data_IF_883680801536
#
_entry.id   IF_883680801536
#
_cell.length_a   1.000
_cell.length_b   1.000
_cell.length_c   1.000
_cell.angle_alpha   90.00
_cell.angle_beta   90.00
_cell.angle_gamma   90.00
#
_symmetry.space_group_name_H-M   'P 1'
#
loop_
_entity.id
_entity.type
_entity.pdbx_description
1 polymer ?
#
# COMPACT_ATOMS: atom_id res chain seq x y z
N UNK A 1 -78.12 -57.07 -47.87
CA UNK A 1 -78.18 -56.71 -46.22
C UNK A 1 -76.25 -56.53 -46.62
N UNK A 2 -76.50 -55.24 -46.71
CA UNK A 2 -74.60 -54.89 -46.65
C UNK A 2 -74.19 -54.13 -45.17
N UNK A 3 -73.43 -54.92 -44.60
CA UNK A 3 -72.95 -54.27 -43.54
C UNK A 3 -71.43 -53.69 -44.16
N UNK A 4 -71.14 -52.49 -44.10
CA UNK A 4 -69.44 -51.20 -43.85
C UNK A 4 -69.03 -51.41 -42.55
N UNK A 5 -68.08 -52.22 -42.95
CA UNK A 5 -67.06 -51.50 -41.92
C UNK A 5 -67.08 -50.50 -41.94
N UNK A 6 -66.75 -49.12 -40.93
CA UNK A 6 -65.63 -48.15 -41.06
C UNK A 6 -64.53 -48.38 -40.39
N UNK A 7 -63.44 -48.22 -41.24
CA UNK A 7 -62.41 -48.55 -40.45
C UNK A 7 -61.91 -47.10 -39.75
N UNK A 8 -61.39 -46.75 -39.07
CA UNK A 8 -60.60 -45.09 -38.03
C UNK A 8 -59.45 -45.27 -38.51
N UNK A 9 -58.59 -44.65 -39.11
CA UNK A 9 -57.89 -44.13 -39.53
C UNK A 9 -57.31 -43.03 -38.35
N UNK A 10 -56.50 -44.38 -37.30
CA UNK A 10 -55.88 -42.93 -36.47
C UNK A 10 -54.31 -42.39 -36.83
N UNK A 11 -54.33 -41.13 -36.67
CA UNK A 11 -53.24 -40.46 -37.21
C UNK A 11 -51.92 -40.22 -36.41
N UNK A 12 -51.16 -40.31 -36.44
CA UNK A 12 -49.92 -40.64 -35.60
C UNK A 12 -49.98 -38.81 -35.17
N UNK A 13 -49.99 -38.95 -33.43
CA UNK A 13 -49.32 -37.74 -32.82
C UNK A 13 -48.03 -36.88 -33.31
N UNK A 14 -47.92 -35.75 -33.13
CA UNK A 14 -46.68 -34.90 -33.61
C UNK A 14 -45.62 -35.42 -32.26
N UNK A 15 -44.06 -36.15 -32.72
CA UNK A 15 -43.52 -36.24 -32.14
C UNK A 15 -42.72 -35.76 -31.10
N UNK A 16 -42.64 -36.08 -30.07
CA UNK A 16 -42.32 -35.90 -28.66
C UNK A 16 -41.41 -35.14 -28.52
N UNK A 17 -40.93 -33.74 -28.81
CA UNK A 17 -40.15 -32.67 -28.93
C UNK A 17 -38.62 -33.20 -28.01
N UNK A 18 -37.90 -33.51 -27.56
CA UNK A 18 -37.14 -33.81 -26.38
C UNK A 18 -36.66 -32.33 -26.04
N UNK A 19 -37.15 -32.00 -24.88
CA UNK A 19 -36.63 -30.29 -24.34
C UNK A 19 -35.28 -30.22 -24.21
N UNK A 20 -34.24 -29.89 -25.09
CA UNK A 20 -32.99 -29.81 -24.77
C UNK A 20 -32.46 -29.48 -23.47
N UNK A 21 -31.70 -29.66 -22.83
CA UNK A 21 -31.51 -29.34 -21.02
C UNK A 21 -31.32 -27.81 -21.43
N UNK A 22 -31.52 -26.84 -20.73
CA UNK A 22 -30.81 -25.68 -20.48
C UNK A 22 -29.67 -25.46 -20.74
N UNK A 23 -29.52 -24.35 -22.01
CA UNK A 23 -27.91 -24.28 -21.73
C UNK A 23 -27.43 -23.35 -20.67
N UNK A 24 -26.43 -24.10 -19.99
CA UNK A 24 -26.00 -23.16 -18.74
C UNK A 24 -25.58 -21.50 -18.91
N UNK A 25 -26.39 -20.85 -17.90
CA UNK A 25 -26.12 -19.42 -18.26
C UNK A 25 -24.86 -19.09 -18.15
N UNK A 26 -24.41 -18.25 -19.52
CA UNK A 26 -23.13 -17.79 -19.70
C UNK A 26 -22.37 -17.59 -18.19
N UNK A 27 -21.40 -18.11 -17.53
CA UNK A 27 -20.57 -17.42 -16.65
C UNK A 27 -20.49 -16.39 -16.76
N UNK A 28 -20.38 -15.60 -16.13
CA UNK A 28 -20.04 -14.17 -16.25
C UNK A 28 -18.65 -13.53 -16.80
N UNK A 29 -18.29 -13.50 -17.70
CA UNK A 29 -17.03 -13.24 -17.82
C UNK A 29 -16.26 -12.37 -16.91
N UNK A 30 -15.34 -12.82 -15.95
CA UNK A 30 -14.64 -11.91 -15.47
C UNK A 30 -13.86 -11.06 -15.84
N UNK A 31 -14.36 -10.02 -16.21
CA UNK A 31 -13.34 -9.05 -16.83
C UNK A 31 -12.35 -8.68 -16.40
N UNK A 32 -11.01 -8.97 -16.77
CA UNK A 32 -9.77 -9.14 -15.97
C UNK A 32 -9.46 -7.54 -15.92
N UNK A 33 -9.36 -6.88 -15.06
CA UNK A 33 -8.87 -5.63 -14.83
C UNK A 33 -7.49 -5.41 -15.47
N UNK A 34 -7.49 -4.16 -15.80
CA UNK A 34 -6.23 -3.29 -16.39
C UNK A 34 -5.39 -3.60 -15.41
N UNK A 35 -3.65 -3.92 -16.02
CA UNK A 35 -2.99 -3.73 -14.53
C UNK A 35 -2.44 -2.16 -14.54
N UNK A 36 -2.26 -1.77 -13.43
CA UNK A 36 -2.17 -0.52 -13.21
C UNK A 36 -0.12 -0.09 -12.76
N UNK A 37 0.55 -0.39 -14.20
CA UNK A 37 1.58 0.16 -14.15
C UNK A 37 2.53 0.88 -13.72
N UNK A 38 1.77 2.10 -13.57
CA UNK A 38 2.14 3.50 -13.27
C UNK A 38 2.04 3.95 -11.94
N UNK A 39 1.48 2.73 -11.16
CA UNK A 39 1.07 3.12 -9.81
C UNK A 39 2.13 2.25 -9.14
N UNK A 40 2.76 1.10 -9.64
CA UNK A 40 3.88 0.37 -8.91
C UNK A 40 5.10 0.96 -9.52
N UNK A 41 5.55 1.92 -10.62
CA UNK A 41 6.60 2.61 -11.01
C UNK A 41 6.65 4.16 -9.90
N UNK A 42 5.61 4.66 -9.58
CA UNK A 42 5.06 5.88 -8.81
C UNK A 42 5.85 5.42 -7.22
N UNK A 43 5.69 4.00 -6.80
CA UNK A 43 5.79 3.87 -5.36
C UNK A 43 7.64 3.10 -5.53
N UNK A 44 7.96 3.10 -6.61
CA UNK A 44 9.56 3.15 -6.65
C UNK A 44 10.14 4.54 -6.52
N UNK A 45 9.67 5.31 -6.73
CA UNK A 45 9.97 6.96 -6.93
C UNK A 45 9.86 7.16 -5.13
N UNK A 46 8.25 7.25 -4.83
CA UNK A 46 8.28 7.35 -3.19
C UNK A 46 9.00 7.02 -2.54
N UNK A 47 9.16 5.27 -2.71
CA UNK A 47 10.67 4.79 -1.65
C UNK A 47 11.77 5.36 -1.72
N UNK A 48 12.34 5.29 -2.96
CA UNK A 48 13.60 6.29 -3.47
C UNK A 48 13.79 7.43 -2.12
N UNK A 49 12.47 8.42 -2.33
CA UNK A 49 12.42 9.68 -1.77
C UNK A 49 12.51 9.37 -0.27
N UNK A 50 11.73 8.72 0.44
CA UNK A 50 11.73 8.25 2.00
C UNK A 50 13.14 7.60 2.54
N UNK A 51 13.62 6.89 1.71
CA UNK A 51 15.28 6.16 1.76
C UNK A 51 16.31 7.66 1.48
N UNK A 52 16.44 8.54 0.36
CA UNK A 52 16.94 9.58 0.25
C UNK A 52 16.20 10.47 1.94
N UNK A 53 15.39 10.22 2.43
CA UNK A 53 15.09 11.39 3.46
C UNK A 53 15.64 10.67 4.52
N UNK A 54 16.20 9.71 5.12
CA UNK A 54 16.51 9.01 6.39
C UNK A 54 18.36 9.12 5.82
N UNK A 55 18.83 8.94 4.68
CA UNK A 55 19.79 9.21 4.29
C UNK A 55 20.43 9.93 3.27
N UNK A 56 20.07 11.53 3.58
CA UNK A 56 20.36 12.49 2.51
C UNK A 56 21.85 12.93 1.95
N UNK A 57 21.84 12.53 1.13
CA UNK A 57 23.04 12.88 0.28
C UNK A 57 23.56 14.23 0.34
N UNK A 58 24.43 14.63 0.34
CA UNK A 58 25.11 15.98 -0.48
C UNK A 58 24.94 16.42 -1.31
N UNK A 59 23.90 17.59 -1.98
CA UNK A 59 25.09 18.17 -2.67
C UNK A 59 23.14 17.73 -4.13
N UNK A 60 21.84 18.16 -3.44
CA UNK A 60 21.31 17.35 -4.05
C UNK A 60 20.70 18.58 -4.85
N UNK A 61 20.52 19.38 -5.01
CA UNK A 61 19.85 20.78 -5.83
C UNK A 61 18.68 20.94 -5.99
N UNK A 62 17.71 20.85 -7.11
CA UNK A 62 16.29 20.53 -7.16
C UNK A 62 15.42 19.96 -6.47
N UNK A 63 16.23 18.78 -5.75
CA UNK A 63 15.62 17.52 -5.56
C UNK A 63 15.89 17.90 -3.93
N UNK A 64 16.39 18.31 -3.23
CA UNK A 64 16.01 18.49 -1.69
C UNK A 64 15.13 18.62 -1.20
N UNK A 65 13.95 19.64 -1.48
CA UNK A 65 12.85 19.57 -1.45
C UNK A 65 11.44 18.57 -1.07
N UNK A 66 12.09 17.81 -2.00
CA UNK A 66 11.05 16.53 -2.41
C UNK A 66 11.68 15.45 -1.04
N UNK A 67 13.37 15.57 -0.92
CA UNK A 67 14.23 14.94 0.16
C UNK A 67 13.73 14.73 1.27
N UNK A 68 13.96 16.02 1.51
CA UNK A 68 13.76 16.77 2.94
C UNK A 68 12.15 16.80 3.54
N UNK A 69 10.87 16.48 2.98
CA UNK A 69 9.77 16.11 2.99
C UNK A 69 9.56 14.88 2.49
N UNK A 70 10.40 13.57 2.34
CA UNK A 70 10.31 12.45 1.89
C UNK A 70 9.05 11.83 3.10
N UNK A 71 8.97 11.79 4.26
CA UNK A 71 7.74 11.37 5.30
C UNK A 71 6.54 11.47 4.78
N UNK A 72 6.09 12.58 3.97
CA UNK A 72 4.85 12.64 3.32
C UNK A 72 4.69 11.82 2.78
N UNK A 73 5.40 10.69 2.05
CA UNK A 73 5.30 9.92 0.55
C UNK A 73 4.63 8.88 1.52
N UNK A 74 4.70 8.18 2.94
CA UNK A 74 4.56 7.34 3.49
C UNK A 74 3.06 7.26 3.67
N UNK A 75 2.17 8.54 3.97
CA UNK A 75 0.81 8.74 3.40
C UNK A 75 0.07 8.19 2.41
N UNK A 76 0.98 8.68 1.26
CA UNK A 76 0.59 8.09 0.07
C UNK A 76 0.62 6.43 -0.70
N UNK A 77 1.80 5.32 0.38
CA UNK A 77 1.44 4.30 0.49
C UNK A 77 0.24 3.26 0.95
N UNK A 78 -0.41 4.45 2.28
CA UNK A 78 -1.40 3.78 2.60
C UNK A 78 -2.74 4.20 1.72
N UNK A 79 -2.38 5.28 0.97
CA UNK A 79 -3.65 5.78 -0.04
C UNK A 79 -4.05 4.84 -1.60
N UNK A 80 -2.49 4.62 -1.85
CA UNK A 80 -2.17 3.63 -2.83
C UNK A 80 -2.64 2.28 -2.88
N UNK A 81 -2.73 1.78 -1.27
CA UNK A 81 -3.27 0.63 -0.83
C UNK A 81 -4.36 0.37 -0.85
N UNK A 82 -4.86 1.32 -0.01
CA UNK A 82 -6.75 1.25 -0.39
C UNK A 82 -7.07 1.43 -1.59
N UNK A 83 -7.08 2.56 -2.18
CA UNK A 83 -6.97 2.44 -3.94
C UNK A 83 -6.94 0.73 -4.59
N UNK A 84 -5.63 0.56 -4.44
CA UNK A 84 -5.29 -1.00 -5.30
C UNK A 84 -6.10 -2.08 -4.92
N UNK A 85 -6.34 -1.83 -3.32
CA UNK A 85 -6.89 -3.41 -2.83
C UNK A 85 -8.51 -3.03 -3.49
N UNK A 86 -9.55 -2.27 -3.32
CA UNK A 86 -10.61 -1.43 -3.72
C UNK A 86 -10.52 -1.71 -5.59
N UNK A 87 -9.89 -1.35 -6.50
CA UNK A 87 -9.95 -1.82 -7.23
C UNK A 87 -9.73 -3.50 -7.64
N UNK A 88 -8.78 -4.14 -7.13
CA UNK A 88 -8.66 -5.40 -7.30
C UNK A 88 -9.56 -6.17 -6.20
N UNK A 89 -10.09 -6.10 -5.76
CA UNK A 89 -11.41 -6.53 -4.97
C UNK A 89 -12.37 -5.97 -4.99
N UNK A 90 -13.31 -5.34 -5.41
CA UNK A 90 -14.64 -4.39 -5.51
C UNK A 90 -15.41 -5.21 -5.86
N UNK A 91 -15.22 -5.99 -6.75
CA UNK A 91 -16.35 -7.04 -7.27
C UNK A 91 -16.74 -7.98 -6.83
N UNK A 92 -15.43 -8.98 -6.32
CA UNK A 92 -15.44 -9.89 -4.90
C UNK A 92 -16.74 -9.60 -3.99
N UNK A 93 -16.78 -8.62 -3.43
CA UNK A 93 -18.06 -7.77 -2.61
C UNK A 93 -17.94 -9.01 -1.22
N UNK A 94 -18.98 -9.35 -1.02
CA UNK A 94 -19.52 -10.73 -0.26
C UNK A 94 -18.70 -11.70 -0.34
N UNK A 95 -18.34 -12.71 -1.92
CA UNK A 95 -17.57 -13.37 -2.20
C UNK A 95 -16.29 -13.62 -1.66
N UNK A 96 -15.35 -12.56 -1.34
CA UNK A 96 -13.91 -12.29 -0.89
C UNK A 96 -13.97 -12.90 0.64
N UNK A 97 -12.93 -13.97 0.49
CA UNK A 97 -12.82 -15.34 1.45
C UNK A 97 -11.51 -14.67 2.44
N UNK A 98 -12.22 -14.20 3.49
CA UNK A 98 -11.04 -13.33 4.31
C UNK A 98 -10.10 -13.97 4.47
N UNK A 99 -10.03 -15.51 4.83
CA UNK A 99 -9.21 -16.38 5.08
C UNK A 99 -7.97 -16.11 4.34
N UNK A 100 -8.39 -16.67 3.16
CA UNK A 100 -7.41 -16.31 2.10
C UNK A 100 -6.97 -14.70 1.71
N UNK A 101 -7.42 -13.92 1.48
CA UNK A 101 -6.98 -12.37 1.48
C UNK A 101 -5.72 -12.37 2.54
N UNK A 102 -6.05 -12.55 4.14
CA UNK A 102 -5.34 -12.41 4.87
C UNK A 102 -4.16 -12.90 4.53
N UNK A 103 -4.32 -14.64 4.13
CA UNK A 103 -3.16 -15.32 3.89
C UNK A 103 -2.15 -14.87 2.86
N UNK A 104 -2.79 -13.93 1.56
CA UNK A 104 -2.04 -13.75 0.68
C UNK A 104 -1.24 -12.00 1.29
N UNK A 105 -2.09 -11.81 2.16
CA UNK A 105 -1.39 -10.27 2.74
C UNK A 105 0.23 -11.03 3.84
N UNK A 106 -0.18 -11.93 4.76
CA UNK A 106 0.63 -12.34 5.71
C UNK A 106 1.75 -12.82 5.11
N UNK A 107 1.61 -14.05 4.13
CA UNK A 107 2.42 -14.36 2.81
C UNK A 107 3.24 -14.00 2.46
N UNK A 108 3.00 -12.31 1.95
CA UNK A 108 3.92 -11.22 1.24
C UNK A 108 4.77 -10.48 2.60
N UNK A 109 4.00 -10.35 3.22
CA UNK A 109 4.72 -9.12 4.26
C UNK A 109 5.79 -9.73 5.31
N UNK A 110 5.19 -11.08 6.03
CA UNK A 110 6.01 -11.37 7.40
C UNK A 110 6.77 -12.06 6.88
N UNK A 111 7.21 -13.05 6.23
CA UNK A 111 8.91 -13.28 5.88
C UNK A 111 9.91 -12.29 5.85
N UNK A 112 9.81 -11.23 4.72
CA UNK A 112 10.56 -10.24 4.66
C UNK A 112 11.28 -9.77 5.76
N UNK A 113 9.97 -9.39 6.64
CA UNK A 113 10.29 -8.86 7.82
C UNK A 113 10.57 -9.29 8.63
N UNK A 114 10.56 -10.82 9.07
CA UNK A 114 11.31 -12.17 9.75
C UNK A 114 13.00 -11.70 9.45
N UNK A 115 13.48 -11.61 8.47
CA UNK A 115 14.54 -11.83 7.73
C UNK A 115 14.99 -10.62 7.95
N UNK A 116 14.77 -9.49 8.01
CA UNK A 116 15.01 -8.35 8.05
C UNK A 116 15.50 -8.28 9.75
N UNK A 117 14.64 -8.45 10.38
CA UNK A 117 14.47 -8.56 11.82
C UNK A 117 16.10 -9.50 12.57
N UNK A 118 15.62 -10.54 11.58
CA UNK A 118 17.08 -11.95 11.99
C UNK A 118 18.33 -10.79 11.12
N UNK A 119 18.49 -10.56 10.56
CA UNK A 119 19.90 -9.91 9.78
C UNK A 119 20.40 -8.91 10.93
N UNK A 120 19.63 -7.91 11.31
CA UNK A 120 19.95 -6.64 12.14
C UNK A 120 19.69 -6.84 13.86
N UNK A 121 20.18 -8.45 14.00
CA UNK A 121 19.91 -8.64 15.17
C UNK A 121 20.91 -7.77 16.49
N UNK A 122 22.19 -7.43 15.87
CA UNK A 122 22.92 -6.31 16.39
C UNK A 122 22.42 -4.93 16.92
N UNK A 123 21.36 -4.41 16.23
CA UNK A 123 20.44 -3.47 16.79
C UNK A 123 19.75 -3.60 18.00
N UNK A 124 19.78 -5.17 17.97
CA UNK A 124 18.82 -5.10 19.48
C UNK A 124 19.90 -4.67 20.64
N UNK A 125 21.04 -4.82 20.41
CA UNK A 125 22.33 -4.21 21.84
C UNK A 125 22.19 -3.04 21.80
N UNK A 126 21.79 -2.04 20.29
CA UNK A 126 22.07 -0.75 20.71
C UNK A 126 20.68 -0.17 21.37
N UNK A 127 19.46 -0.99 21.21
CA UNK A 127 18.30 -0.54 21.72
C UNK A 127 18.41 -0.55 23.13
N UNK A 128 19.13 -1.80 23.89
CA UNK A 128 19.63 -2.48 24.90
C UNK A 128 20.30 -1.11 25.65
N UNK A 129 20.79 -0.17 25.51
CA UNK A 129 21.41 0.55 25.89
C UNK A 129 20.98 1.99 25.83
N UNK A 130 19.80 1.95 24.52
CA UNK A 130 19.27 3.55 24.61
C UNK A 130 18.05 3.83 25.04
N UNK A 131 17.28 2.55 26.14
CA UNK A 131 16.29 2.70 26.20
C UNK A 131 16.16 1.70 27.34
N UNK A 132 14.61 2.37 28.56
CA UNK A 132 14.62 1.54 30.15
C UNK A 132 14.19 0.37 29.52
N UNK A 133 14.37 -0.31 30.61
CA UNK A 133 14.41 -1.56 30.57
C UNK A 133 12.66 -2.35 30.34
N UNK A 134 11.71 -1.69 30.82
CA UNK A 134 10.65 -1.54 30.62
C UNK A 134 10.34 -1.39 28.98
N UNK A 135 10.73 -0.40 28.07
CA UNK A 135 10.68 -0.08 26.77
C UNK A 135 11.14 -1.48 25.87
N UNK A 136 12.53 -1.85 26.48
CA UNK A 136 13.40 -2.60 26.12
C UNK A 136 12.55 -4.20 25.70
N UNK A 137 12.01 -4.57 26.44
CA UNK A 137 11.84 -5.84 26.51
C UNK A 137 10.13 -5.67 26.08
N UNK A 138 9.03 -4.37 25.89
CA UNK A 138 8.22 -4.14 25.41
C UNK A 138 8.54 -4.49 23.95
N UNK A 139 9.60 -3.69 23.84
CA UNK A 139 10.17 -4.02 22.03
C UNK A 139 10.06 -5.31 21.48
N UNK A 140 11.23 -5.97 22.45
CA UNK A 140 11.36 -7.38 22.02
C UNK A 140 9.98 -7.72 22.00
N UNK A 141 9.21 -7.94 22.73
CA UNK A 141 7.67 -8.83 22.60
C UNK A 141 6.70 -8.11 21.16
N UNK A 142 6.65 -6.98 21.18
CA UNK A 142 5.94 -6.50 20.42
C UNK A 142 6.23 -6.50 18.92
N UNK A 143 7.91 -6.16 18.55
CA UNK A 143 8.35 -6.02 17.14
C UNK A 143 7.75 -7.38 16.76
N UNK A 144 8.63 -8.93 16.98
CA UNK A 144 8.22 -9.57 16.21
C UNK A 144 6.55 -9.86 16.04
N UNK A 145 5.70 -9.88 16.91
CA UNK A 145 4.60 -9.43 16.46
C UNK A 145 3.89 -8.64 15.51
N UNK A 146 4.75 -7.67 15.10
CA UNK A 146 4.26 -6.50 14.38
C UNK A 146 3.11 -5.76 14.93
N UNK A 147 3.46 -5.31 16.16
CA UNK A 147 2.22 -4.75 17.17
C UNK A 147 3.44 -3.37 17.56
N UNK A 148 4.24 -3.05 17.76
CA UNK A 148 5.09 -2.11 18.01
C UNK A 148 4.28 -0.54 17.99
N UNK A 149 3.84 -0.70 16.38
CA UNK A 149 3.35 0.65 16.13
C UNK A 149 2.22 1.33 17.02
N UNK A 150 1.81 0.19 18.21
CA UNK A 150 0.37 0.61 19.31
C UNK A 150 1.13 1.02 20.25
N UNK A 151 2.60 1.22 20.01
CA UNK A 151 3.28 1.62 21.19
C UNK A 151 4.24 2.56 20.78
N UNK A 152 3.68 4.28 21.26
CA UNK A 152 4.71 5.52 20.77
C UNK A 152 6.22 5.24 20.93
N UNK A 153 6.04 4.92 22.47
CA UNK A 153 7.67 5.06 23.16
C UNK A 153 8.89 3.83 22.08
N UNK A 154 8.10 2.87 21.96
CA UNK A 154 8.84 1.65 21.34
C UNK A 154 8.61 1.26 19.43
N UNK A 155 7.71 2.14 18.77
CA UNK A 155 7.54 2.28 17.86
C UNK A 155 8.27 1.91 16.18
N UNK A 156 9.41 2.54 16.75
CA UNK A 156 10.75 2.61 15.77
C UNK A 156 11.71 1.58 16.33
N UNK A 157 11.55 1.21 17.49
CA UNK A 157 12.13 -0.33 17.86
C UNK A 157 12.50 -1.82 16.85
N UNK A 158 14.05 -1.67 17.14
CA UNK A 158 14.65 -2.65 15.85
C UNK A 158 14.91 -2.17 14.50
N UNK A 159 13.62 -1.80 13.88
CA UNK A 159 13.32 -1.10 12.31
C UNK A 159 12.92 -0.21 12.72
N UNK A 160 13.33 0.89 11.94
CA UNK A 160 12.90 1.98 12.51
C UNK A 160 11.85 2.18 11.41
N UNK A 161 11.22 2.04 10.75
CA UNK A 161 10.62 2.28 9.86
C UNK A 161 9.37 0.72 9.60
N UNK A 162 9.23 0.18 10.63
CA UNK A 162 8.26 -0.93 11.05
C UNK A 162 6.96 -0.59 11.36
N UNK A 163 7.05 0.19 11.78
CA UNK A 163 5.48 0.77 12.60
C UNK A 163 4.46 0.92 11.21
N UNK A 164 5.05 1.51 9.73
CA UNK A 164 4.00 1.35 9.12
C UNK A 164 3.42 -0.12 9.16
N UNK A 165 4.23 -1.33 9.11
CA UNK A 165 4.03 -2.52 8.79
C UNK A 165 2.70 -2.68 9.99
N UNK A 166 2.54 -2.16 11.47
CA UNK A 166 1.85 -2.31 11.99
C UNK A 166 0.57 -1.88 11.59
N UNK A 167 0.63 -0.34 10.84
CA UNK A 167 -0.11 0.61 10.35
C UNK A 167 -1.24 -0.51 8.91
N UNK A 168 -0.37 -0.96 8.08
CA UNK A 168 -0.72 -1.98 7.29
C UNK A 168 -1.54 -2.93 7.41
N UNK A 169 -1.08 -3.78 8.45
CA UNK A 169 -1.53 -5.07 9.01
C UNK A 169 -2.87 -4.77 9.36
N UNK A 170 -3.18 -4.03 10.57
CA UNK A 170 -4.41 -2.93 10.91
C UNK A 170 -5.80 -3.09 9.73
N UNK A 171 -5.08 -1.93 8.74
CA UNK A 171 -6.15 -1.60 7.82
C UNK A 171 -6.30 -3.10 6.73
N UNK A 172 -5.14 -3.86 6.48
CA UNK A 172 -5.78 -5.21 6.07
C UNK A 172 -6.30 -6.10 6.74
N UNK A 173 -6.18 -6.27 7.91
CA UNK A 173 -6.90 -6.89 8.72
C UNK A 173 -9.03 -6.30 8.57
N UNK A 174 -8.89 -4.81 8.76
CA UNK A 174 -10.08 -4.14 8.45
C UNK A 174 -11.27 -4.49 7.08
N UNK A 175 -9.92 -4.72 6.03
CA UNK A 175 -10.32 -4.42 4.23
C UNK A 175 -11.66 -5.46 4.22
N UNK A 176 -11.54 -6.35 4.85
CA UNK A 176 -12.71 -7.28 4.08
C UNK A 176 -13.94 -6.95 4.46
N UNK A 177 -14.20 -6.31 5.95
CA UNK A 177 -15.28 -5.80 5.94
C UNK A 177 -15.83 -4.26 5.51
N UNK A 178 -14.64 -3.45 5.54
CA UNK A 178 -14.85 -2.24 4.76
C UNK A 178 -15.53 -2.11 3.11
N UNK A 179 -14.77 -3.80 2.29
CA UNK A 179 -15.60 -3.63 0.60
C UNK A 179 -16.81 -3.90 1.13
N UNK A 180 -17.51 -4.46 2.49
CA UNK A 180 -18.49 -5.19 2.15
C UNK A 180 -19.76 -3.84 2.17
N UNK A 181 -18.86 -2.59 3.02
CA UNK A 181 -20.22 -1.65 3.54
C UNK A 181 -21.01 -1.00 2.04
N UNK A 182 -22.07 -0.85 2.58
CA UNK A 182 -22.46 -0.56 1.52
C UNK A 182 -22.29 0.98 0.64
N UNK A 183 -21.04 1.33 -0.21
CA UNK A 183 -20.93 2.51 -0.48
C UNK A 183 -21.76 3.17 -1.51
N UNK A 184 -21.76 4.06 -1.02
CA UNK A 184 -22.57 5.43 -2.21
C UNK A 184 -22.06 4.80 -3.99
N UNK A 185 -23.62 4.69 -4.14
CA UNK A 185 -22.90 4.66 -6.22
C UNK A 185 -22.78 6.11 -7.20
N UNK A 186 -23.71 6.67 -6.48
CA UNK A 186 -23.22 8.32 -6.73
C UNK A 186 -21.91 8.81 -6.98
N UNK A 187 -21.02 9.25 -8.36
CA UNK A 187 -19.50 10.16 -7.88
C UNK A 187 -19.58 10.75 -7.12
N UNK A 188 -20.83 11.76 -7.07
CA UNK A 188 -21.20 12.69 -5.93
C UNK A 188 -20.44 12.72 -4.50
N UNK A 189 -21.75 11.53 -4.24
CA UNK A 189 -21.42 11.30 -2.59
C UNK A 189 -19.96 10.86 -2.53
N UNK A 190 -19.09 9.84 -3.47
CA UNK A 190 -17.58 8.91 -3.23
C UNK A 190 -17.13 10.78 -2.95
N UNK A 191 -16.84 11.80 -3.59
CA UNK A 191 -16.06 12.46 -3.91
C UNK A 191 -16.42 13.13 -2.57
N UNK A 192 -17.49 13.65 -1.60
CA UNK A 192 -18.28 14.23 -0.40
C UNK A 192 -17.50 12.87 0.04
N UNK A 193 -17.18 11.90 0.36
CA UNK A 193 -16.52 11.06 1.39
C UNK A 193 -15.22 11.33 1.85
N UNK A 194 -14.57 11.45 0.59
CA UNK A 194 -13.03 11.55 0.10
C UNK A 194 -12.70 12.74 0.60
N UNK A 195 -13.44 13.96 0.50
CA UNK A 195 -13.33 15.14 0.94
C UNK A 195 -13.25 15.42 2.98
N UNK A 196 -14.55 14.27 3.14
CA UNK A 196 -14.95 14.28 4.87
C UNK A 196 -13.82 13.31 5.30
N UNK A 197 -13.49 12.31 4.80
CA UNK A 197 -12.11 11.61 4.96
C UNK A 197 -11.39 12.16 5.24
N UNK A 198 -10.91 13.03 4.09
CA UNK A 198 -9.36 14.14 4.66
C UNK A 198 -9.79 15.07 5.37
N UNK A 199 -10.91 15.86 5.80
CA UNK A 199 -10.94 16.58 6.61
C UNK A 199 -10.54 16.31 8.36
N UNK A 200 -11.68 14.40 8.48
CA UNK A 200 -11.67 14.26 9.69
C UNK A 200 -10.37 13.57 10.01
N UNK A 201 -9.31 13.05 9.00
CA UNK A 201 -8.00 13.09 9.15
C UNK A 201 -6.72 13.61 9.80
N UNK A 202 -7.23 15.29 9.53
CA UNK A 202 -6.54 16.38 9.74
C UNK A 202 -7.09 16.94 10.76
N UNK A 203 -8.17 16.71 11.50
CA UNK A 203 -8.36 16.97 13.21
C UNK A 203 -7.51 16.59 14.24
N UNK A 204 -6.99 15.54 14.26
CA UNK A 204 -6.01 15.09 15.74
C UNK A 204 -4.78 16.17 15.47
N UNK A 205 -4.42 16.45 14.07
CA UNK A 205 -2.93 17.18 13.98
C UNK A 205 -3.49 18.43 14.14
N UNK A 206 -4.21 19.05 13.85
CA UNK A 206 -4.77 20.40 13.56
C UNK A 206 -5.27 20.85 15.17
N UNK A 207 -5.68 19.63 15.86
CA UNK A 207 -6.03 19.99 17.13
C UNK A 207 -4.79 20.06 17.87
N UNK A 208 -3.79 19.19 18.21
CA UNK A 208 -2.52 19.33 18.72
C UNK A 208 -2.29 20.28 18.35
N UNK A 209 -1.72 20.72 17.41
CA UNK A 209 -0.92 22.10 16.77
C UNK A 209 -1.77 23.33 17.69
N UNK A 210 -3.13 23.26 17.15
CA UNK A 210 -3.79 25.00 18.19
C UNK A 210 -3.99 24.37 19.68
N UNK A 211 -3.65 23.14 20.44
CA UNK A 211 -3.86 23.45 21.66
C UNK A 211 -2.78 23.00 22.39
N UNK A 212 -1.43 22.79 21.55
CA UNK A 212 -0.03 22.07 21.83
C UNK A 212 0.07 21.78 23.35
N UNK A 213 -0.47 20.89 23.75
CA UNK A 213 -0.88 20.05 24.94
C UNK A 213 0.46 19.87 25.52
N UNK A 214 2.13 19.30 24.60
CA UNK A 214 2.98 19.54 25.50
C UNK A 214 3.95 20.63 26.00
N UNK A 215 3.25 21.77 25.30
CA UNK A 215 3.90 23.08 25.64
C UNK A 215 5.41 22.98 24.64
N UNK A 216 5.15 22.83 23.52
CA UNK A 216 6.57 22.90 22.98
C UNK A 216 6.54 24.59 22.54
N UNK A 217 8.07 24.60 23.08
CA UNK A 217 8.37 26.18 22.11
C UNK A 217 9.05 26.28 20.75
N UNK A 218 8.68 26.80 20.01
CA UNK A 218 8.64 27.05 18.84
C UNK A 218 8.09 25.94 17.73
N UNK A 219 8.95 25.82 16.29
CA UNK A 219 7.45 24.68 15.61
C UNK A 219 8.15 23.38 15.60
N UNK A 220 7.02 22.61 15.54
CA UNK A 220 7.10 20.98 15.79
C UNK A 220 7.52 20.57 14.41
N UNK A 221 8.71 19.91 14.52
CA UNK A 221 9.50 18.83 13.36
C UNK A 221 9.60 17.86 13.47
N UNK A 222 10.37 17.25 12.53
CA UNK A 222 10.62 15.86 12.47
C UNK A 222 11.38 15.42 13.68
N UNK A 223 12.51 15.92 14.12
CA UNK A 223 12.87 15.54 16.07
C UNK A 223 11.84 15.80 16.94
N UNK A 224 11.20 16.40 17.07
CA UNK A 224 9.67 16.48 17.50
C UNK A 224 9.56 15.08 18.43
N UNK A 225 9.65 14.73 19.65
CA UNK A 225 9.51 13.40 19.99
C UNK A 225 8.74 13.27 21.48
N UNK A 226 7.49 13.90 21.39
CA UNK A 226 7.02 13.55 22.55
C UNK A 226 5.82 12.40 22.39
N UNK A 227 5.07 12.35 23.53
CA UNK A 227 4.27 10.47 23.33
C UNK A 227 2.93 10.95 22.41
N UNK A 228 2.60 12.47 22.37
CA UNK A 228 1.39 12.75 21.87
C UNK A 228 1.95 13.15 20.24
N UNK A 229 2.69 13.02 20.07
CA UNK A 229 3.61 13.61 18.72
C UNK A 229 4.29 12.17 17.88
N UNK A 230 4.57 11.19 18.73
CA UNK A 230 5.06 10.05 18.44
C UNK A 230 3.52 9.19 17.82
N UNK A 231 2.92 9.15 19.21
CA UNK A 231 1.41 8.75 18.24
C UNK A 231 0.29 9.49 17.90
N UNK A 232 0.71 10.43 16.98
CA UNK A 232 0.43 10.99 15.88
C UNK A 232 1.23 10.59 14.40
N UNK A 233 2.45 10.46 14.62
CA UNK A 233 3.51 9.80 13.81
C UNK A 233 3.22 8.95 13.35
N UNK A 234 3.20 7.75 14.08
CA UNK A 234 3.91 6.35 14.61
C UNK A 234 2.41 5.06 14.64
N UNK A 235 1.26 5.67 15.23
CA UNK A 235 0.40 4.54 15.65
C UNK A 235 -0.10 4.54 14.11
N UNK A 236 -1.30 3.65 14.02
CA UNK A 236 -2.28 2.88 12.85
C UNK A 236 -3.83 4.06 12.92
N UNK A 237 -3.62 4.44 13.70
CA UNK A 237 -5.41 5.33 14.05
C UNK A 237 -4.93 6.67 13.15
N UNK A 238 -4.15 7.55 12.98
CA UNK A 238 -3.95 8.91 11.91
C UNK A 238 -4.11 8.41 10.69
N UNK A 239 -3.50 7.37 10.40
CA UNK A 239 -3.84 6.44 8.89
C UNK A 239 -4.96 6.05 8.08
N UNK A 240 -5.58 6.01 9.41
CA UNK A 240 -6.96 5.08 8.96
C UNK A 240 -7.89 5.96 7.74
N UNK A 241 -8.05 7.29 7.94
CA UNK A 241 -8.44 7.97 6.83
C UNK A 241 -8.33 8.47 5.55
N UNK A 242 -6.86 8.26 5.80
CA UNK A 242 -6.24 8.36 4.38
C UNK A 242 -6.04 7.08 3.70
N UNK A 243 -6.25 5.99 4.34
CA UNK A 243 -6.58 4.73 3.89
C UNK A 243 -7.89 4.90 3.12
N UNK A 244 -8.51 4.81 4.35
CA UNK A 244 -10.43 4.96 3.21
C UNK A 244 -10.28 5.84 2.56
N UNK A 245 -9.94 6.93 2.28
CA UNK A 245 -9.74 7.80 1.27
C UNK A 245 -9.39 7.23 -0.19
N UNK A 246 -8.12 6.17 -0.06
CA UNK A 246 -7.37 5.78 -1.06
C UNK A 246 -8.84 4.46 -1.48
N UNK A 247 -9.82 3.53 -0.28
CA UNK A 247 -10.95 2.88 -0.77
C UNK A 247 -11.56 3.64 -1.50
N UNK A 248 -11.93 4.84 -0.83
CA UNK A 248 -13.16 5.58 -1.78
C UNK A 248 -12.87 6.35 -2.92
N UNK A 249 -11.59 6.38 -3.01
CA UNK A 249 -10.95 6.34 -4.70
C UNK A 249 -10.85 5.25 -5.55
N UNK A 250 -11.30 4.18 -5.32
CA UNK A 250 -11.04 3.14 -5.75
C UNK A 250 -12.49 2.69 -6.41
N UNK A 251 -13.51 3.26 -5.57
CA UNK A 251 -14.69 3.19 -5.61
C UNK A 251 -15.35 4.03 -6.87
N UNK A 252 -14.80 5.46 -6.72
CA UNK A 252 -15.11 6.48 -7.56
C UNK A 252 -14.30 5.90 -8.97
N UNK A 253 -13.01 5.35 -8.97
CA UNK A 253 -12.59 5.08 -10.24
C UNK A 253 -13.66 4.05 -11.06
N UNK A 254 -13.88 2.92 -10.19
CA UNK A 254 -15.00 2.01 -10.82
C UNK A 254 -16.58 2.91 -11.22
N UNK A 255 -16.87 3.84 -10.74
CA UNK A 255 -18.20 4.49 -10.73
C UNK A 255 -17.90 5.55 -12.06
N UNK A 256 -16.55 5.81 -12.61
CA UNK A 256 -16.25 6.81 -13.66
C UNK A 256 -15.81 6.90 -14.60
N UNK A 257 -16.22 6.79 -15.92
CA UNK A 257 -16.03 6.59 -16.80
C UNK A 257 -14.38 7.78 -17.47
N UNK A 258 -13.53 7.58 -16.88
CA UNK A 258 -12.14 9.02 -17.00
C UNK A 258 -11.46 8.76 -18.44
N UNK A 259 -11.87 9.58 -19.29
CA UNK A 259 -10.70 9.54 -21.04
C UNK A 259 -9.46 9.70 -20.59
N UNK A 260 -8.65 9.34 -21.25
CA UNK A 260 -6.84 9.34 -21.47
C UNK A 260 -7.01 10.99 -21.41
N UNK A 261 -7.71 12.20 -21.86
CA UNK A 261 -7.18 13.27 -21.41
C UNK A 261 -7.33 13.95 -20.58
N UNK A 262 -8.54 13.23 -19.70
CA UNK A 262 -8.91 13.82 -18.39
C UNK A 262 -7.87 13.14 -17.72
N UNK A 263 -7.04 12.32 -17.13
CA UNK A 263 -6.04 11.53 -16.74
C UNK A 263 -4.60 11.92 -16.99
N UNK A 264 -4.71 12.79 -18.30
CA UNK A 264 -3.42 13.22 -18.72
C UNK A 264 -3.22 14.81 -17.82
N UNK A 265 -4.40 15.66 -17.81
CA UNK A 265 -4.73 16.67 -17.18
C UNK A 265 -4.60 16.62 -15.64
N UNK A 266 -5.45 15.11 -15.04
CA UNK A 266 -4.83 15.21 -13.63
C UNK A 266 -3.58 15.17 -13.60
N UNK A 267 -2.87 14.30 -13.81
CA UNK A 267 -1.32 13.73 -13.22
C UNK A 267 -0.79 15.09 -13.78
N UNK A 268 -0.90 15.87 -14.87
CA UNK A 268 -0.23 16.96 -15.04
C UNK A 268 -0.66 18.33 -13.93
N UNK A 269 -1.63 18.41 -13.52
CA UNK A 269 -1.88 19.44 -12.84
C UNK A 269 -1.44 18.65 -10.80
N UNK A 270 -1.97 17.73 -10.82
CA UNK A 270 -0.96 17.55 -9.69
C UNK A 270 0.16 16.81 -9.24
N UNK A 271 0.94 16.82 -10.50
CA UNK A 271 2.41 17.03 -10.25
C UNK A 271 2.93 18.60 -10.33
N UNK A 272 2.26 19.51 -11.11
CA UNK A 272 2.29 21.00 -11.42
C UNK A 272 2.23 21.43 -9.69
N UNK A 273 1.37 20.72 -9.02
CA UNK A 273 0.78 21.20 -7.61
C UNK A 273 1.64 20.39 -6.84
N UNK A 274 1.98 19.33 -6.75
CA UNK A 274 3.25 18.81 -5.89
C UNK A 274 4.54 19.30 -5.91
N UNK A 275 5.12 19.79 -7.21
CA UNK A 275 6.30 20.66 -7.56
C UNK A 275 6.46 21.82 -6.97
N UNK A 276 5.18 22.78 -6.91
CA UNK A 276 4.65 24.16 -6.41
C UNK A 276 4.91 23.89 -5.17
N UNK A 277 4.16 23.50 -4.65
CA UNK A 277 4.09 22.94 -3.39
C UNK A 277 4.74 22.69 -2.31
N UNK A 278 5.98 21.79 -2.73
CA UNK A 278 7.56 21.52 -2.19
C UNK A 278 8.63 22.35 -2.70
N UNK A 279 8.50 23.27 -3.46
CA UNK A 279 9.06 24.49 -3.44
C UNK A 279 8.97 25.41 -2.55
N UNK A 280 8.26 25.46 -2.94
CA UNK A 280 7.50 27.64 -1.95
C UNK A 280 7.03 27.19 -0.66
N UNK A 281 5.73 26.83 -0.63
CA UNK A 281 4.60 26.45 0.47
C UNK A 281 5.40 25.20 1.57
N UNK A 282 5.73 23.74 1.13
CA UNK A 282 5.94 23.09 2.07
C UNK A 282 7.13 24.32 3.67
N UNK A 283 7.60 24.99 3.75
CA UNK A 283 8.43 25.89 4.31
C UNK A 283 7.85 26.55 5.33
N UNK A 284 6.61 26.63 4.70
CA UNK A 284 5.15 27.59 5.60
C UNK A 284 4.43 26.84 6.15
N UNK A 285 4.53 25.51 5.93
CA UNK A 285 3.41 24.43 6.51
C UNK A 285 3.55 23.80 7.38
N UNK A 286 2.99 23.67 8.46
CA UNK A 286 3.44 22.76 9.71
C UNK A 286 3.85 21.20 9.49
N UNK A 287 4.54 20.84 9.94
CA UNK A 287 5.12 19.94 10.00
C UNK A 287 4.05 18.61 9.94
N UNK A 288 3.20 18.47 11.18
CA UNK A 288 2.46 17.34 11.62
C UNK A 288 1.07 17.75 10.76
N UNK A 289 0.68 18.75 10.10
CA UNK A 289 -0.57 18.65 8.81
C UNK A 289 0.63 18.09 7.60
N UNK A 290 1.51 18.36 7.46
CA UNK A 290 2.30 17.18 6.05
C UNK A 290 1.73 15.79 6.68
N UNK A 291 2.18 15.34 7.89
CA UNK A 291 2.59 14.14 8.59
C UNK A 291 0.91 13.62 8.83
N UNK A 292 -0.04 14.43 8.37
CA UNK A 292 -1.43 14.09 9.11
C UNK A 292 -2.21 14.33 7.58
N UNK A 293 -1.51 14.25 6.41
CA UNK A 293 -2.12 14.02 4.74
C UNK A 293 -2.78 15.07 4.40
N UNK A 294 -2.45 16.16 4.46
CA UNK A 294 -2.33 17.86 4.17
C UNK A 294 -2.42 17.59 2.42
N UNK A 295 -1.52 16.66 2.40
CA UNK A 295 -1.22 16.86 0.52
C UNK A 295 -2.12 15.47 -0.27
N UNK A 296 -2.64 14.97 1.09
CA UNK A 296 -4.13 13.57 0.35
C UNK A 296 -4.87 13.59 -0.75
N UNK A 297 -5.52 14.91 -1.08
CA UNK A 297 -6.04 14.99 -2.37
C UNK A 297 -5.59 15.64 -3.49
N UNK A 298 -4.54 16.20 -3.42
CA UNK A 298 -3.90 16.07 -4.84
C UNK A 298 -2.82 14.65 -5.33
N UNK A 299 -2.68 14.06 -4.00
CA UNK A 299 -2.26 12.88 -4.37
C UNK A 299 -2.89 11.64 -5.03
N UNK A 300 -4.37 11.92 -4.10
CA UNK A 300 -5.40 11.05 -4.95
C UNK A 300 -5.83 11.68 -6.01
N UNK A 301 -5.32 12.72 -6.54
CA UNK A 301 -6.12 13.40 -8.03
C UNK A 301 -5.20 12.52 -8.87
N UNK A 302 -3.14 12.98 -8.30
CA UNK A 302 -2.61 12.26 -9.34
C UNK A 302 -2.78 9.91 -9.38
N UNK A 303 -2.94 9.61 -8.17
CA UNK A 303 -3.53 8.13 -8.26
C UNK A 303 -4.11 7.94 -9.48
N UNK A 304 -5.55 8.60 -9.20
CA UNK A 304 -6.58 7.99 -10.25
C UNK A 304 -6.08 9.01 -11.87
N UNK A 305 -5.42 10.05 -11.82
CA UNK A 305 -4.87 9.94 -13.48
C UNK A 305 -3.93 9.03 -13.81
N UNK A 306 -2.83 8.89 -13.24
CA UNK A 306 -1.64 7.37 -13.50
C UNK A 306 -2.36 6.09 -13.40
N UNK A 307 -4.00 5.96 -13.22
CA UNK A 307 -4.68 4.51 -13.32
C UNK A 307 -5.16 4.37 -14.98
N UNK A 308 -4.86 5.07 -15.63
CA UNK A 308 -4.84 4.50 -17.28
C UNK A 308 -3.94 5.24 -18.06
N UNK A 309 -4.25 5.00 -19.35
CA UNK A 309 -2.87 4.75 -20.57
C UNK A 309 -2.64 6.66 -20.83
N UNK A 310 -2.02 7.05 -20.34
CA UNK A 310 -1.45 8.50 -21.09
C UNK A 310 -0.24 8.55 -21.34
N UNK A 311 0.55 9.72 -21.47
CA UNK A 311 2.26 9.80 -22.08
C UNK A 311 2.84 10.07 -20.34
N UNK A 312 2.12 10.39 -19.65
CA UNK A 312 2.30 10.90 -17.65
C UNK A 312 2.78 9.05 -17.11
N UNK A 313 1.61 8.71 -17.66
CA UNK A 313 1.62 7.33 -16.70
C UNK A 313 2.76 6.36 -17.98
N UNK A 314 2.88 6.16 -18.84
CA UNK A 314 4.13 5.59 -19.76
C UNK A 314 5.03 5.82 -19.09
N UNK A 315 5.52 6.83 -18.56
CA UNK A 315 7.05 7.32 -18.43
C UNK A 315 7.51 6.88 -16.71
N UNK A 316 5.91 6.78 -16.05
CA UNK A 316 6.49 6.02 -14.94
C UNK A 316 5.55 3.94 -15.26
N UNK A 317 5.66 3.73 -16.07
CA UNK A 317 5.65 2.68 -16.40
C UNK A 317 7.17 2.17 -17.40
N UNK A 318 7.90 3.23 -16.79
CA UNK A 318 9.21 2.71 -17.60
C UNK A 318 9.98 1.42 -16.73
N UNK A 319 10.27 0.36 -17.69
CA UNK A 319 10.85 -0.86 -16.81
C UNK A 319 11.58 -0.90 -15.97
N UNK A 320 12.39 -0.17 -15.86
CA UNK A 320 13.54 -0.17 -14.61
C UNK A 320 12.32 -0.03 -13.19
N UNK A 321 11.66 1.10 -13.43
CA UNK A 321 10.81 1.52 -11.93
C UNK A 321 10.12 0.33 -12.08
N UNK A 322 9.22 -0.20 -12.87
CA UNK A 322 8.51 -1.75 -12.43
C UNK A 322 9.61 -2.40 -11.86
N UNK A 323 10.60 -2.68 -12.47
CA UNK A 323 11.96 -3.99 -12.17
C UNK A 323 11.84 -3.82 -10.39
N UNK A 324 12.45 -2.45 -10.00
CA UNK A 324 12.68 -2.09 -8.44
C UNK A 324 11.46 -1.96 -7.82
N UNK A 325 10.08 -1.62 -8.38
CA UNK A 325 8.83 -1.01 -7.82
C UNK A 325 7.92 -2.99 -7.36
N UNK A 326 8.85 -3.75 -8.00
CA UNK A 326 7.91 -5.16 -7.92
C UNK A 326 8.65 -5.19 -6.18
N UNK A 327 10.14 -5.02 -5.98
CA UNK A 327 10.32 -5.25 -4.63
C UNK A 327 10.66 -4.10 -3.62
N UNK A 328 9.93 -3.19 -3.88
CA UNK A 328 10.18 -2.02 -3.53
C UNK A 328 9.64 -2.47 -2.58
N UNK A 329 8.60 -3.26 -1.54
CA UNK A 329 8.55 -3.60 -0.13
C UNK A 329 9.69 -3.92 0.57
N UNK A 330 10.36 -5.02 -0.01
CA UNK A 330 11.90 -5.29 0.61
C UNK A 330 12.57 -4.32 0.85
N UNK A 331 12.80 -3.29 -0.80
CA UNK A 331 13.92 -2.02 -0.14
C UNK A 331 13.21 -1.38 1.12
N UNK A 332 12.20 -0.53 0.85
CA UNK A 332 11.11 -0.05 1.70
C UNK A 332 11.72 -0.65 3.50
N UNK A 333 11.54 -1.77 3.71
CA UNK A 333 11.86 -2.50 4.74
C UNK A 333 13.22 -2.37 5.64
N UNK A 334 13.73 -2.84 4.67
CA UNK A 334 15.46 -3.00 4.40
C UNK A 334 16.31 -1.73 4.55
N UNK A 335 15.76 -0.70 4.10
CA UNK A 335 17.22 0.47 4.59
C UNK A 335 17.32 1.11 5.25
N UNK A 336 17.00 1.22 6.28
CA UNK A 336 17.48 1.47 7.55
C UNK A 336 18.74 1.08 7.69
N UNK A 337 17.83 -0.49 8.08
CA UNK A 337 18.90 -1.83 8.69
C UNK A 337 19.94 -1.60 7.71
N UNK A 338 19.66 -1.59 6.92
CA UNK A 338 20.99 -2.30 5.80
C UNK A 338 22.07 -0.73 6.07
N UNK A 339 21.70 0.24 5.57
CA UNK A 339 22.48 1.59 5.77
C UNK A 339 23.05 1.63 6.98
N UNK A 340 22.23 1.20 8.13
CA UNK A 340 23.29 1.17 9.60
C UNK A 340 24.21 0.19 9.58
N UNK A 341 23.60 -1.31 9.29
CA UNK A 341 24.86 -2.61 9.43
C UNK A 341 25.85 -1.92 8.59
N UNK A 342 26.11 -1.83 7.25
CA UNK A 342 26.71 -0.85 6.82
C UNK A 342 28.30 -0.17 6.90
N UNK A 343 27.25 0.95 7.62
CA UNK A 343 28.05 2.44 8.44
C UNK A 343 28.42 1.69 9.97
N UNK A 344 27.72 0.65 10.72
CA UNK A 344 28.32 0.21 11.48
C UNK A 344 29.58 -0.93 11.48
N UNK A 345 29.80 -1.35 10.73
CA UNK A 345 30.77 -2.46 10.24
C UNK A 345 31.90 -1.82 9.02
N UNK A 346 31.73 -0.57 8.97
CA UNK A 346 32.56 0.34 8.22
C UNK A 346 32.76 -0.15 6.60
N UNK A 347 31.60 -0.78 6.27
CA UNK A 347 31.84 -1.66 4.81
C UNK A 347 32.54 -0.49 3.74
N UNK A 348 32.02 1.00 3.06
CA UNK A 348 32.63 1.52 2.45
C UNK A 348 33.79 1.55 2.48
N UNK A 349 34.58 1.66 3.68
CA UNK A 349 36.26 1.49 4.18
C UNK A 349 36.98 0.76 4.01
N UNK A 350 36.55 -0.58 4.73
CA UNK A 350 37.14 -1.63 4.07
C UNK A 350 36.79 -2.17 2.91
N UNK A 351 36.24 -1.56 1.54
CA UNK A 351 36.30 -1.78 0.51
C UNK A 351 37.21 -0.49 -0.42
N UNK A 352 37.77 -0.01 0.22
CA UNK A 352 38.72 1.28 0.06
C UNK A 352 37.21 2.27 -1.07
N UNK A 353 36.31 2.19 -0.93
CA UNK A 353 34.95 2.75 -1.68
C UNK A 353 34.64 3.99 -0.82
N UNK A 354 34.61 4.49 0.52
CA UNK A 354 34.27 5.21 1.11
C UNK A 354 33.90 6.91 0.28
N UNK A 355 34.65 7.31 -0.81
CA UNK A 355 34.58 8.13 -1.56
C UNK A 355 33.29 8.31 -2.07
N UNK A 356 32.91 7.35 -2.63
CA UNK A 356 31.55 6.93 -3.16
C UNK A 356 30.15 6.65 -2.23
N UNK A 357 30.48 6.78 -1.29
CA UNK A 357 29.62 6.49 -0.31
C UNK A 357 28.80 8.18 -0.49
N UNK A 358 27.21 8.50 0.12
CA UNK A 358 26.14 6.92 0.15
C UNK A 358 25.85 6.31 -1.01
N UNK A 359 26.27 6.59 -2.46
CA UNK A 359 26.31 5.96 -3.66
C UNK A 359 26.18 4.27 -3.68
N UNK A 360 27.38 4.40 -3.16
CA UNK A 360 27.54 2.97 -2.79
C UNK A 360 26.87 2.19 -2.09
N UNK A 361 25.78 2.53 -1.22
CA UNK A 361 25.01 2.08 0.47
C UNK A 361 24.02 1.90 -0.80
N UNK A 362 22.98 3.15 -1.06
CA UNK A 362 22.47 2.64 -2.22
C UNK A 362 22.06 1.90 -3.08
N UNK A 363 23.51 1.82 -3.41
CA UNK A 363 23.51 0.21 -4.89
C UNK A 363 23.39 -0.94 -4.20
N UNK A 364 23.88 -1.11 -2.81
CA UNK A 364 24.53 -2.03 -1.68
C UNK A 364 22.18 -3.03 -1.63
N UNK A 365 21.98 -1.72 -1.02
CA UNK A 365 20.62 -1.59 -0.55
C UNK A 365 19.81 -2.31 -1.91
N UNK A 366 19.75 -1.57 -3.17
CA UNK A 366 19.30 -2.03 -3.93
C UNK A 366 19.09 -3.45 -4.69
N UNK A 367 20.45 -3.77 -4.16
CA UNK A 367 20.90 -5.74 -4.66
C UNK A 367 20.16 -6.12 -3.45
N UNK A 368 20.79 -5.82 -2.34
CA UNK A 368 20.15 -6.39 -1.43
C UNK A 368 18.65 -6.86 -1.23
N UNK A 369 18.10 -5.66 -1.67
CA UNK A 369 16.46 -5.67 -1.65
C UNK A 369 15.84 -6.58 -3.09
N UNK A 370 16.50 -6.94 -4.12
CA UNK A 370 16.40 -7.22 -5.01
C UNK A 370 16.60 -9.15 -4.95
N UNK A 371 17.89 -9.05 -4.20
CA UNK A 371 18.23 -10.55 -3.46
C UNK A 371 17.22 -10.83 -2.78
N UNK A 372 16.50 -10.62 -1.96
CA UNK A 372 15.57 -10.90 -0.51
C UNK A 372 14.45 -11.15 -1.35
N UNK A 373 13.63 -9.86 -2.32
CA UNK A 373 12.64 -10.21 -3.26
C UNK A 373 12.28 -11.39 -3.69
N UNK A 374 13.87 -12.03 -4.49
CA UNK A 374 13.86 -13.33 -5.18
C UNK A 374 14.29 -14.36 -4.37
N UNK A 375 14.73 -14.03 -2.90
CA UNK A 375 15.36 -15.59 -2.59
C UNK A 375 14.68 -15.91 -1.36
N UNK A 376 13.69 -14.49 -0.67
CA UNK A 376 13.28 -14.74 0.44
C UNK A 376 11.59 -14.87 0.42
N UNK A 377 11.14 -13.43 -0.35
CA UNK A 377 9.58 -13.12 -0.65
C UNK A 377 9.22 -13.25 -1.34
N UNK A 378 9.58 -14.07 -2.59
CA UNK A 378 8.90 -14.97 -3.89
C UNK A 378 8.45 -16.58 -3.22
N UNK A 379 9.90 -17.03 -3.35
CA UNK A 379 9.48 -18.29 -2.26
C UNK A 379 8.72 -18.94 -1.47
N UNK A 380 9.18 -17.97 -0.33
CA UNK A 380 8.55 -17.74 0.69
C UNK A 380 7.03 -17.30 0.49
N UNK A 381 6.27 -16.92 -0.17
CA UNK A 381 4.95 -16.88 -0.65
C UNK A 381 4.48 -17.67 -1.36
N UNK A 382 5.65 -18.50 -1.71
CA UNK A 382 5.06 -19.44 -3.01
C UNK A 382 4.88 -20.55 -1.87
N UNK A 383 5.40 -20.80 -0.90
CA UNK A 383 5.61 -21.91 0.23
C UNK A 383 4.51 -21.76 1.09
N UNK A 384 3.96 -20.65 1.64
CA UNK A 384 3.07 -20.69 2.00
C UNK A 384 1.40 -20.75 1.88
N UNK A 385 1.35 -19.78 0.51
CA UNK A 385 0.27 -19.83 -0.54
C UNK A 385 0.21 -21.68 -0.77
N UNK A 386 0.85 -22.34 -1.39
CA UNK A 386 0.53 -24.00 -1.83
C UNK A 386 0.54 -24.48 -0.08
N UNK A 387 0.50 -24.45 0.88
CA UNK A 387 0.55 -25.20 2.18
C UNK A 387 -1.10 -25.04 2.61
N UNK A 388 -1.14 -23.86 2.54
CA UNK A 388 -2.74 -23.17 3.09
C UNK A 388 -3.73 -22.77 2.28
N UNK A 389 -3.58 -22.40 0.91
CA UNK A 389 -4.65 -22.06 0.12
C UNK A 389 -5.53 -23.35 0.23
N UNK A 390 -6.67 -22.78 0.00
CA UNK A 390 -7.33 -24.40 -0.43
C UNK A 390 -7.39 -24.52 -1.54
N UNK A 391 -7.24 -25.67 -1.90
CA UNK A 391 -6.99 -26.43 -3.50
C UNK A 391 -8.36 -26.07 -4.01
N UNK A 392 -8.62 -25.40 -5.48
CA UNK A 392 -10.24 -25.63 -5.71
C UNK A 392 -10.47 -27.03 -5.60
N UNK A 393 -11.95 -27.28 -4.91
CA UNK A 393 -12.61 -27.96 -5.01
C UNK A 393 -12.72 -28.22 -6.67
N UNK A 394 -11.45 -29.19 -7.09
CA UNK A 394 -12.00 -30.46 -8.22
C UNK A 394 -14.07 -30.52 -7.86
N UNK A 395 -14.87 -30.11 -9.24
CA UNK A 395 -16.35 -30.30 -9.54
C UNK A 395 -16.21 -32.09 -9.11
N UNK A 396 -16.61 -32.27 -8.23
CA UNK A 396 -16.15 -34.59 -8.04
C UNK A 396 -16.93 -34.76 -9.67
N UNK A 397 -16.69 -34.80 -10.31
CA UNK A 397 -17.35 -35.59 -11.54
C UNK A 397 -18.36 -36.40 -10.75
N UNK A 398 -19.81 -35.55 -11.27
CA UNK A 398 -20.88 -36.30 -11.18
C UNK A 398 -20.88 -37.64 -12.17
N UNK A 399 -20.57 -38.75 -11.73
CA UNK A 399 -20.37 -40.14 -12.39
C UNK A 399 -21.90 -40.40 -12.18
#
# INVERSE_FOLDING_TARGET
MNTSILELETKPGPPFEKERPPTPAPHAAVTRKLPLPALTGIRTLLAIFIILFHFTPPHLGLLYPFIDNGYVFVGVFFLISGYVLTYNYADRGRSLSKREFWLARISRLYPVYLFVLLISLSMVQEEWHARSHAEFWQGIVLTPLVLQGWSPSVATFWNTVAWTLTSECVLYAAFPWLIRLPWPKRPLHLVMLLIGFWVVGLIPHSLYLYLNPDHIVGPVDRYSSTELIRFLKYTPLPYVCTFLTGVTLGKLQLALAITPRQRLVLSAVSLGVVGIFFYDLVRHTPYLLMHGGLMTPVFAALVLGLSGPHPISALFSWRPLLLIGESSYCLYLLHFNVFQLLHTHHVPERLHLAALDPWLSYAILILVALAVFHFVETPARKAILRRFSRKPRALAAAS
#
